data_IF_063373235914
#
_entry.id   IF_063373235914
#
_cell.length_a   1.000
_cell.length_b   1.000
_cell.length_c   1.000
_cell.angle_alpha   90.00
_cell.angle_beta   90.00
_cell.angle_gamma   90.00
#
_symmetry.space_group_name_H-M   'P 1'
#
loop_
_entity.id
_entity.type
_entity.pdbx_description
1 polymer ?
#
# COMPACT_ATOMS: atom_id res chain seq x y z
N UNK A 1 -14.11 4.64 13.81
CA UNK A 1 -13.17 4.26 13.69
C UNK A 1 -12.11 4.10 12.41
N UNK A 2 -10.64 4.16 12.71
CA UNK A 2 -9.75 5.24 11.63
C UNK A 2 -9.29 3.88 10.99
N UNK A 3 -9.12 4.11 9.77
CA UNK A 3 -8.45 3.13 8.77
C UNK A 3 -7.79 3.72 7.89
N UNK A 4 -6.61 3.19 7.49
CA UNK A 4 -5.50 3.90 6.81
C UNK A 4 -4.90 2.92 5.77
N UNK A 5 -4.88 3.82 4.57
CA UNK A 5 -4.90 3.46 3.10
C UNK A 5 -3.53 3.53 2.25
N UNK A 6 -2.71 3.01 1.96
CA UNK A 6 -1.55 3.55 0.94
C UNK A 6 -1.69 3.84 -0.43
N UNK A 7 -1.55 5.39 -0.43
CA UNK A 7 -1.74 5.63 -1.80
C UNK A 7 -0.34 6.22 -2.41
N UNK A 8 -0.09 5.73 -3.70
CA UNK A 8 0.47 6.26 -4.89
C UNK A 8 0.58 7.30 -5.48
N UNK A 9 1.57 8.55 -4.82
CA UNK A 9 1.26 9.71 -5.79
C UNK A 9 1.52 9.72 -7.57
N UNK A 10 2.40 8.83 -7.65
CA UNK A 10 2.49 8.51 -8.83
C UNK A 10 1.52 8.52 -9.88
N UNK A 11 0.74 7.99 -9.79
CA UNK A 11 -0.18 7.31 -10.91
C UNK A 11 -1.93 7.32 -10.11
N UNK A 12 -1.77 8.33 -8.57
CA UNK A 12 -3.07 8.51 -7.87
C UNK A 12 -4.37 7.98 -7.78
N UNK A 13 -3.45 6.59 -7.39
CA UNK A 13 -4.32 5.46 -6.95
C UNK A 13 -3.94 4.59 -5.43
N UNK A 14 -5.18 4.01 -5.02
CA UNK A 14 -4.75 3.27 -3.83
C UNK A 14 -4.25 2.22 -3.93
N UNK A 15 -3.60 1.49 -3.18
CA UNK A 15 -3.12 -0.28 -3.02
C UNK A 15 -4.41 -0.66 -2.88
N UNK A 16 -4.78 -1.81 -3.50
CA UNK A 16 -6.12 -2.31 -3.46
C UNK A 16 -5.25 -3.88 -2.79
N UNK A 17 -4.02 -4.47 -2.68
CA UNK A 17 -3.55 -5.72 -2.98
C UNK A 17 -2.08 -5.66 -2.62
N UNK A 18 -1.42 -6.20 -1.29
CA UNK A 18 0.00 -6.17 -1.69
C UNK A 18 0.20 -7.41 -0.66
N UNK A 19 1.53 -8.45 -1.36
CA UNK A 19 1.60 -9.23 -0.90
C UNK A 19 3.26 -9.68 -1.50
N UNK A 20 3.60 -10.17 -0.17
CA UNK A 20 5.47 -10.42 -0.76
C UNK A 20 5.27 -12.12 -1.46
N UNK A 21 5.63 -12.52 -2.35
CA UNK A 21 6.63 -14.05 -3.30
C UNK A 21 7.36 -14.06 -3.12
N UNK A 22 7.49 -14.81 -1.89
CA UNK A 22 8.94 -15.51 -0.97
C UNK A 22 9.60 -16.49 -2.22
N UNK A 23 9.35 -17.09 -3.32
CA UNK A 23 9.59 -17.59 -4.40
C UNK A 23 10.32 -17.00 -5.19
N UNK A 24 9.66 -15.57 -6.08
CA UNK A 24 10.37 -14.80 -6.58
C UNK A 24 11.04 -13.68 -6.13
N UNK A 25 11.15 -13.40 -4.63
CA UNK A 25 11.16 -12.60 -3.85
C UNK A 25 10.83 -10.80 -3.79
N UNK A 26 9.62 -10.90 -4.52
CA UNK A 26 9.44 -9.65 -5.19
C UNK A 26 7.77 -9.50 -4.72
N UNK A 27 6.93 -8.49 -4.43
CA UNK A 27 5.62 -7.75 -4.21
C UNK A 27 5.04 -7.82 -5.15
N UNK A 28 3.71 -8.41 -4.70
CA UNK A 28 2.31 -8.54 -6.11
C UNK A 28 1.80 -7.04 -5.56
N UNK A 29 1.28 -6.16 -6.55
CA UNK A 29 0.43 -5.06 -5.39
C UNK A 29 -0.01 -4.39 -6.88
N UNK A 30 -1.19 -4.28 -6.41
CA UNK A 30 -2.68 -3.85 -7.55
C UNK A 30 -3.36 -2.79 -6.95
N UNK A 31 -3.36 -1.71 -7.83
CA UNK A 31 -4.09 -0.87 -7.59
C UNK A 31 -5.13 -0.23 -7.95
N UNK A 32 -6.16 0.43 -7.42
CA UNK A 32 -7.38 0.89 -7.59
C UNK A 32 -7.51 2.32 -7.82
N UNK A 33 -8.58 2.76 -8.17
CA UNK A 33 -9.82 4.12 -7.90
C UNK A 33 -10.82 3.77 -7.13
N UNK A 34 -11.35 2.58 -7.20
CA UNK A 34 -12.52 2.41 -6.73
C UNK A 34 -12.49 2.68 -4.52
N UNK A 35 -13.03 3.15 -4.40
CA UNK A 35 -12.73 3.54 -2.78
C UNK A 35 -13.39 1.64 -2.30
N UNK A 36 -14.16 1.07 -2.66
CA UNK A 36 -14.87 0.44 -1.77
C UNK A 36 -13.44 -0.96 -2.18
N UNK A 37 -12.75 -1.34 -2.77
CA UNK A 37 -11.67 -2.06 -3.14
C UNK A 37 -10.16 -1.60 -2.81
N UNK A 38 -10.12 -0.41 -2.13
CA UNK A 38 -9.02 0.22 -1.32
C UNK A 38 -8.75 -1.00 0.22
N UNK A 39 -7.47 -1.42 0.01
CA UNK A 39 -6.86 -1.89 1.31
C UNK A 39 -6.59 -1.46 2.06
N UNK A 40 -7.20 -1.23 3.56
CA UNK A 40 -7.01 -0.89 5.12
C UNK A 40 -6.08 -1.63 6.11
N UNK A 41 -5.49 -0.34 6.42
CA UNK A 41 -5.04 -0.62 7.95
C UNK A 41 -5.52 -0.54 8.87
N UNK A 42 -5.71 -0.83 10.15
CA UNK A 42 -6.35 -0.21 11.51
C UNK A 42 -5.14 0.48 11.94
N UNK A 43 -3.78 -0.09 11.90
CA UNK A 43 -3.00 0.96 12.70
C UNK A 43 -2.16 1.77 11.46
N UNK A 44 -1.63 2.76 11.96
CA UNK A 44 -0.95 3.38 10.88
C UNK A 44 0.53 2.59 11.20
N UNK A 45 1.03 1.98 12.23
CA UNK A 45 2.09 1.92 11.78
C UNK A 45 2.15 0.45 10.97
N UNK A 46 1.48 -0.58 11.21
CA UNK A 46 1.46 -1.30 10.07
C UNK A 46 1.65 -0.82 8.94
N UNK A 47 0.54 -0.15 8.34
CA UNK A 47 0.43 0.83 7.30
C UNK A 47 1.96 1.55 6.49
N UNK A 48 2.41 2.48 7.97
CA UNK A 48 3.71 2.21 7.37
C UNK A 48 5.38 1.26 7.14
N UNK A 49 5.19 -0.05 7.78
CA UNK A 49 5.77 -0.82 8.20
C UNK A 49 5.99 -1.07 6.20
N UNK A 50 4.39 -1.57 5.76
CA UNK A 50 4.37 -1.80 4.79
C UNK A 50 4.87 -1.21 3.52
N UNK A 51 4.08 0.08 3.82
CA UNK A 51 5.40 0.97 2.92
C UNK A 51 6.37 0.94 2.41
N UNK A 52 7.54 1.17 3.50
CA UNK A 52 8.22 0.83 3.82
C UNK A 52 9.30 -0.17 3.31
N UNK A 53 8.53 -1.57 3.65
CA UNK A 53 8.70 -2.86 2.88
C UNK A 53 9.13 -2.76 1.42
N UNK A 54 7.79 -2.11 0.69
CA UNK A 54 7.72 -2.06 -0.51
C UNK A 54 8.68 -1.50 -1.23
N UNK A 55 8.87 -0.21 -0.92
CA UNK A 55 9.99 1.09 -1.03
C UNK A 55 11.27 0.50 -0.80
N UNK A 56 11.92 -0.16 0.27
CA UNK A 56 12.95 -0.96 0.18
C UNK A 56 13.21 -1.91 -0.80
N UNK A 57 12.18 -2.66 -1.58
CA UNK A 57 12.01 -3.75 -2.38
C UNK A 57 12.16 -3.23 -3.58
N UNK A 58 11.32 -1.90 -4.01
CA UNK A 58 11.66 -0.76 -5.27
C UNK A 58 11.38 0.46 -4.87
N UNK A 59 12.35 1.39 -5.24
CA UNK A 59 12.36 2.65 -4.73
C UNK A 59 11.75 3.25 -5.77
N UNK A 60 11.26 2.94 -6.68
CA UNK A 60 10.78 3.36 -7.52
C UNK A 60 8.62 3.53 -7.24
N UNK A 61 8.55 3.00 -6.10
CA UNK A 61 7.34 2.72 -5.42
C UNK A 61 7.21 3.16 -4.36
N UNK A 62 7.10 4.68 -4.23
CA UNK A 62 6.66 5.15 -3.06
C UNK A 62 5.42 5.42 -2.72
N UNK A 63 5.03 4.99 -1.40
CA UNK A 63 3.87 4.81 -0.87
C UNK A 63 3.63 6.01 0.00
N UNK A 64 2.38 6.59 -0.11
CA UNK A 64 2.43 7.31 0.97
C UNK A 64 0.96 6.70 2.07
N UNK A 65 1.50 7.07 3.19
CA UNK A 65 -0.29 6.46 4.35
C UNK A 65 -1.13 7.70 4.54
N UNK A 66 -2.11 6.79 4.02
CA UNK A 66 -3.19 8.51 4.21
C UNK A 66 -4.33 7.96 5.26
N UNK A 67 -4.84 8.72 6.01
CA UNK A 67 -5.83 8.02 7.26
C UNK A 67 -7.15 8.28 6.09
N UNK A 68 -7.68 7.31 5.99
CA UNK A 68 -9.25 7.26 5.63
C UNK A 68 -10.25 6.90 6.82
N UNK A 69 -11.87 6.99 6.41
CA UNK A 69 -13.12 6.95 7.35
C UNK A 69 -13.54 5.77 6.91
#
# INVERSE_FOLDING_TARGET
>A
MRNFALYNPSNDLYVSYVAFNCKTKSYDIEFTRDLHSIRFWKMKASAEAQAQRVFDWNRNVALEVRELR
#
